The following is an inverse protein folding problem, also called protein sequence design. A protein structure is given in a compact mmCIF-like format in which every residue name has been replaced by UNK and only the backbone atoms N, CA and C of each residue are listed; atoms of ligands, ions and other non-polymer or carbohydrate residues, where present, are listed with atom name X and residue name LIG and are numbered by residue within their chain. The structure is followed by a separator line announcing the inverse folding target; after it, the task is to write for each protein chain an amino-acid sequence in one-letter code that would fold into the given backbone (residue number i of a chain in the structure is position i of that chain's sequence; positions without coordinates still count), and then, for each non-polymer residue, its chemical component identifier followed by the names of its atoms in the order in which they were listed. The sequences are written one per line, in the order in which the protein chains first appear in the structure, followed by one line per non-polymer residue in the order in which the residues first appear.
data_IF_708575100303
#
_entry.id   IF_708575100303
#
_cell.length_a   1.000
_cell.length_b   1.000
_cell.length_c   1.000
_cell.angle_alpha   90.00
_cell.angle_beta   90.00
_cell.angle_gamma   90.00
#
_symmetry.space_group_name_H-M   'P 1'
#
loop_
_entity.id
_entity.type
_entity.pdbx_description
1 polymer ?
#
# COMPACT_ATOMS: atom_id res chain seq x y z
N UNK A 1 56.29 -14.61 -24.21
CA UNK A 1 56.11 -14.12 -25.69
C UNK A 1 54.54 -13.15 -25.43
N UNK A 2 54.70 -11.70 -25.11
CA UNK A 2 54.84 -10.80 -26.07
C UNK A 2 53.36 -10.78 -27.03
N UNK A 3 52.76 -10.02 -27.28
CA UNK A 3 52.83 -8.32 -26.78
C UNK A 3 51.32 -7.71 -26.46
N UNK A 4 51.31 -6.72 -25.69
CA UNK A 4 49.73 -5.90 -25.83
C UNK A 4 50.62 -4.90 -26.95
N UNK A 5 50.36 -3.39 -26.86
CA UNK A 5 48.86 -2.82 -26.59
C UNK A 5 48.27 -1.81 -27.57
N UNK A 6 47.20 -1.10 -27.54
CA UNK A 6 47.20 0.30 -28.50
C UNK A 6 45.38 0.68 -27.86
N UNK A 7 45.61 1.55 -27.21
CA UNK A 7 45.32 3.22 -27.19
C UNK A 7 44.02 3.67 -27.92
N UNK A 8 43.83 4.40 -26.78
CA UNK A 8 42.73 5.70 -27.05
C UNK A 8 42.65 6.38 -27.63
N UNK A 9 41.77 7.07 -27.77
CA UNK A 9 41.27 8.76 -28.02
C UNK A 9 40.15 8.95 -27.41
N UNK A 10 39.93 9.76 -26.29
CA UNK A 10 38.98 10.45 -26.02
C UNK A 10 38.85 11.86 -26.61
N UNK A 11 37.20 11.66 -26.97
CA UNK A 11 36.91 13.72 -27.53
C UNK A 11 35.98 13.82 -26.10
N UNK A 12 36.07 14.86 -25.13
CA UNK A 12 35.69 15.99 -24.94
C UNK A 12 34.50 16.60 -26.14
N UNK A 13 33.70 17.08 -25.54
CA UNK A 13 32.87 18.33 -25.94
C UNK A 13 31.69 18.40 -25.06
N UNK A 14 32.02 19.41 -24.69
CA UNK A 14 30.84 20.58 -23.60
C UNK A 14 30.10 21.40 -24.19
N UNK A 15 29.27 21.67 -23.65
CA UNK A 15 27.83 22.59 -24.19
C UNK A 15 28.11 24.03 -24.46
N UNK A 16 27.58 24.24 -25.35
CA UNK A 16 27.67 25.65 -26.12
C UNK A 16 26.81 26.96 -25.34
N UNK A 17 27.45 27.88 -24.47
CA UNK A 17 26.40 29.10 -24.36
C UNK A 17 25.84 29.74 -25.18
N UNK A 18 24.81 30.53 -24.66
CA UNK A 18 24.31 32.09 -25.37
C UNK A 18 23.76 32.44 -26.57
N UNK A 19 23.24 32.73 -26.71
CA UNK A 19 23.11 34.23 -27.67
C UNK A 19 21.70 34.69 -27.43
N UNK A 20 21.23 35.35 -26.92
CA UNK A 20 20.30 37.19 -27.16
C UNK A 20 20.77 38.17 -28.04
N UNK A 21 20.15 38.10 -29.03
CA UNK A 21 19.92 39.59 -28.89
C UNK A 21 18.21 40.57 -29.53
N UNK A 22 17.62 41.17 -28.83
CA UNK A 22 17.44 42.32 -28.58
C UNK A 22 15.84 42.84 -29.52
N UNK A 23 16.04 44.00 -29.35
CA UNK A 23 14.84 44.83 -29.89
C UNK A 23 14.18 44.90 -31.06
N UNK A 24 12.92 45.69 -31.00
CA UNK A 24 12.46 46.52 -32.00
C UNK A 24 10.83 46.27 -31.78
N UNK A 25 10.18 47.30 -31.30
CA UNK A 25 9.68 48.50 -31.35
C UNK A 25 8.22 48.79 -32.18
N UNK A 26 7.27 48.98 -31.28
CA UNK A 26 6.41 50.23 -31.87
C UNK A 26 4.85 49.24 -32.19
N UNK A 27 3.99 50.43 -32.12
CA UNK A 27 3.36 51.43 -31.78
C UNK A 27 1.53 50.78 -31.76
N UNK A 28 1.47 51.79 -31.01
CA UNK A 28 0.06 52.78 -31.04
C UNK A 28 -1.35 52.42 -30.82
N UNK A 29 -1.28 52.63 -29.34
CA UNK A 29 -2.70 54.16 -29.10
C UNK A 29 -4.00 53.81 -29.06
N UNK A 30 -4.48 54.46 -28.08
CA UNK A 30 -5.94 54.78 -27.50
C UNK A 30 -6.17 54.97 -26.36
N UNK A 31 -5.99 56.51 -26.20
CA UNK A 31 -6.11 57.61 -25.09
C UNK A 31 -7.99 57.66 -25.38
N UNK A 32 -8.78 57.77 -23.64
CA UNK A 32 -9.35 58.25 -23.76
C UNK A 32 -9.56 58.99 -22.46
N UNK A 33 -8.85 59.91 -22.62
CA UNK A 33 -9.22 60.79 -20.70
C UNK A 33 -10.43 61.27 -20.36
N UNK A 34 -11.28 61.58 -19.59
CA UNK A 34 -11.38 62.90 -18.69
C UNK A 34 -11.66 63.00 -17.25
N UNK A 35 -10.44 63.69 -17.10
CA UNK A 35 -10.63 65.23 -16.32
C UNK A 35 -11.53 65.54 -15.85
N UNK A 36 -12.44 66.26 -14.69
CA UNK A 36 -11.75 67.08 -14.22
C UNK A 36 -13.08 67.52 -13.12
N UNK A 37 -12.72 68.30 -11.90
CA UNK A 37 -12.41 69.18 -11.84
C UNK A 37 -13.07 69.47 -10.09
N UNK A 38 -11.93 70.25 -9.45
CA UNK A 38 -11.89 71.12 -8.23
C UNK A 38 -12.64 71.98 -8.53
N UNK A 39 -12.93 72.88 -7.45
CA UNK A 39 -13.04 74.00 -7.11
C UNK A 39 -13.62 74.26 -5.97
N UNK A 40 -12.47 74.87 -5.45
CA UNK A 40 -12.01 75.35 -3.74
C UNK A 40 -13.47 77.10 -3.75
N UNK A 41 -13.78 77.24 -3.08
CA UNK A 41 -13.65 78.61 -2.06
C UNK A 41 -14.54 79.70 -2.08
N UNK A 42 -14.78 80.24 -1.31
CA UNK A 42 -14.98 81.91 -1.26
C UNK A 42 -16.03 82.51 -0.42
N UNK A 43 -15.69 82.79 0.61
CA UNK A 43 -16.26 84.00 1.50
C UNK A 43 -17.26 84.94 0.79
N UNK A 44 -17.93 85.17 1.89
CA UNK A 44 -18.07 87.08 2.02
C UNK A 44 -19.19 87.85 1.51
N UNK A 45 -20.19 87.93 2.17
CA UNK A 45 -20.47 89.24 1.84
C UNK A 45 -22.24 89.86 2.76
N UNK A 46 -21.72 90.63 3.91
CA UNK A 46 -23.27 90.78 4.49
C UNK A 46 -24.02 92.00 3.60
N UNK A 47 -25.11 92.23 3.74
CA UNK A 47 -25.80 93.46 3.80
C UNK A 47 -27.12 93.06 4.08
N UNK A 48 -27.56 93.58 5.21
CA UNK A 48 -28.50 94.52 5.57
C UNK A 48 -30.28 94.70 4.86
N UNK A 49 -31.19 94.34 5.98
CA UNK A 49 -32.60 94.81 6.50
C UNK A 49 -33.05 95.64 5.24
N UNK A 50 -34.31 94.64 5.21
CA UNK A 50 -35.31 95.38 5.31
C UNK A 50 -36.62 95.24 5.98
N UNK A 51 -37.51 95.98 6.72
CA UNK A 51 -38.34 95.43 8.21
C UNK A 51 -40.02 95.60 6.31
N UNK A 52 -40.88 94.66 6.71
CA UNK A 52 -42.15 94.93 6.71
C UNK A 52 -43.05 94.25 7.72
N UNK A 53 -43.69 94.50 7.81
CA UNK A 53 -45.15 95.11 9.04
C UNK A 53 -45.92 93.98 8.53
N UNK A 54 -46.74 92.59 8.85
CA UNK A 54 -47.62 92.34 8.69
C UNK A 54 -47.92 91.79 9.73
N UNK A 55 -49.27 91.85 10.24
CA UNK A 55 -50.12 91.23 11.34
C UNK A 55 -50.25 89.82 11.68
N UNK A 56 -50.80 89.18 12.53
CA UNK A 56 -50.61 88.11 12.96
C UNK A 56 -51.64 87.07 12.40
N UNK A 57 -51.90 85.78 11.73
CA UNK A 57 -52.93 85.51 11.56
C UNK A 57 -53.48 84.85 12.76
N UNK A 58 -54.81 83.95 13.18
CA UNK A 58 -55.57 83.72 14.50
C UNK A 58 -55.01 82.49 14.76
N UNK A 59 -54.90 82.41 15.92
CA UNK A 59 -54.23 81.11 16.89
C UNK A 59 -56.10 80.02 16.38
N UNK A 60 -55.30 79.21 15.81
CA UNK A 60 -56.18 77.79 15.54
C UNK A 60 -56.44 77.36 17.04
N UNK A 61 -57.74 76.94 17.67
CA UNK A 61 -57.94 76.14 18.66
C UNK A 61 -56.70 74.82 18.86
N UNK A 62 -56.06 74.77 19.94
CA UNK A 62 -55.38 73.50 19.84
C UNK A 62 -56.00 71.98 20.05
N UNK A 63 -55.83 71.50 19.24
CA UNK A 63 -56.48 69.76 19.46
C UNK A 63 -56.14 69.22 20.89
N UNK A 64 -56.52 68.58 21.57
CA UNK A 64 -56.20 67.73 22.92
C UNK A 64 -55.04 66.95 22.97
N UNK A 65 -53.95 67.24 22.96
CA UNK A 65 -52.60 66.04 22.96
C UNK A 65 -53.83 64.71 23.67
N UNK A 66 -53.33 63.20 23.25
CA UNK A 66 -54.08 62.28 23.34
C UNK A 66 -52.77 61.76 24.38
N UNK A 67 -53.23 61.53 25.36
CA UNK A 67 -52.19 60.82 26.33
C UNK A 67 -51.60 59.80 25.77
N UNK A 68 -50.12 60.14 25.77
CA UNK A 68 -48.91 59.13 25.12
C UNK A 68 -49.32 57.68 25.70
N UNK A 69 -49.37 56.82 24.79
CA UNK A 69 -49.92 55.14 25.65
C UNK A 69 -49.01 54.42 26.61
N UNK A 70 -47.72 55.34 26.65
CA UNK A 70 -46.70 54.48 27.92
C UNK A 70 -47.16 55.12 29.08
N UNK A 71 -48.07 56.20 29.60
CA UNK A 71 -48.42 56.16 30.94
C UNK A 71 -49.30 55.03 31.26
N UNK A 72 -50.66 54.36 30.99
CA UNK A 72 -50.76 53.47 31.16
C UNK A 72 -50.42 52.18 32.05
N UNK A 73 -50.11 52.02 33.23
CA UNK A 73 -49.35 50.97 34.08
C UNK A 73 -49.84 49.23 33.35
N UNK A 74 -51.44 49.08 32.63
CA UNK A 74 -51.07 47.83 32.30
C UNK A 74 -50.63 47.84 30.63
N UNK A 75 -50.24 49.04 29.97
CA UNK A 75 -49.49 48.87 28.65
C UNK A 75 -48.07 48.70 29.14
N UNK A 76 -47.35 49.18 30.84
CA UNK A 76 -45.90 49.00 30.89
C UNK A 76 -45.94 47.78 31.22
N UNK A 77 -47.17 46.83 32.09
CA UNK A 77 -47.14 45.53 32.53
C UNK A 77 -47.37 44.57 31.21
N UNK A 78 -47.59 44.98 30.06
CA UNK A 78 -47.62 44.06 28.93
C UNK A 78 -47.06 43.89 28.34
N UNK A 79 -45.83 45.64 28.44
CA UNK A 79 -44.15 45.49 27.61
C UNK A 79 -43.72 45.10 28.43
N UNK A 80 -43.47 44.96 29.67
CA UNK A 80 -42.65 43.89 31.02
C UNK A 80 -42.45 42.56 30.37
N UNK A 81 -44.20 42.01 30.26
CA UNK A 81 -44.47 40.34 29.78
C UNK A 81 -43.86 40.19 28.67
N UNK A 82 -43.66 40.94 27.61
CA UNK A 82 -43.51 40.45 25.89
C UNK A 82 -42.43 41.05 25.93
N UNK A 83 -41.47 41.67 26.99
CA UNK A 83 -39.86 41.99 27.15
C UNK A 83 -39.14 40.36 27.62
N UNK A 84 -39.79 39.94 28.54
CA UNK A 84 -39.71 38.90 29.23
C UNK A 84 -39.07 37.52 28.62
N UNK A 85 -40.92 37.23 27.65
CA UNK A 85 -40.79 36.31 27.02
C UNK A 85 -39.67 36.30 25.97
N UNK A 86 -39.32 37.25 25.45
CA UNK A 86 -38.49 37.60 24.48
C UNK A 86 -37.07 37.42 24.97
N UNK A 87 -36.45 37.46 26.23
CA UNK A 87 -35.31 37.73 26.96
C UNK A 87 -34.98 36.04 26.97
N UNK A 88 -36.12 35.52 27.67
CA UNK A 88 -36.60 34.28 27.46
C UNK A 88 -35.73 33.21 26.25
N UNK A 89 -37.08 33.34 25.34
CA UNK A 89 -36.44 33.30 24.06
C UNK A 89 -35.41 33.26 23.63
N UNK A 90 -34.43 34.56 23.80
CA UNK A 90 -33.16 34.71 23.15
C UNK A 90 -31.91 33.75 24.22
N UNK A 91 -32.67 33.52 25.69
CA UNK A 91 -31.84 32.64 26.22
C UNK A 91 -31.82 31.35 26.24
N UNK A 92 -32.95 30.99 25.63
CA UNK A 92 -32.73 29.58 25.57
C UNK A 92 -32.32 29.04 24.15
N UNK A 93 -32.56 30.27 23.14
CA UNK A 93 -31.87 30.09 21.81
C UNK A 93 -30.23 30.48 22.29
N UNK A 94 -29.86 30.91 22.63
CA UNK A 94 -28.12 31.01 23.67
C UNK A 94 -27.63 30.27 23.99
N UNK A 95 -28.63 29.46 25.03
CA UNK A 95 -28.52 27.78 25.76
C UNK A 95 -28.45 26.94 24.24
N UNK A 96 -29.03 26.82 23.55
CA UNK A 96 -29.22 25.76 22.56
C UNK A 96 -28.18 25.98 21.70
N UNK A 97 -27.81 27.23 20.97
CA UNK A 97 -26.68 27.65 20.37
C UNK A 97 -24.96 27.05 20.64
N UNK A 98 -25.03 26.98 22.54
CA UNK A 98 -24.26 26.57 22.83
C UNK A 98 -23.92 25.51 23.12
N UNK A 99 -25.06 24.28 22.90
CA UNK A 99 -24.57 23.00 22.86
C UNK A 99 -23.85 22.24 21.73
N UNK A 100 -23.70 23.26 20.67
CA UNK A 100 -23.40 22.76 19.28
C UNK A 100 -21.88 23.66 18.51
N UNK A 101 -21.25 22.79 18.05
CA UNK A 101 -20.20 23.40 17.26
C UNK A 101 -20.15 22.88 16.04
N UNK A 102 -20.00 23.74 14.98
CA UNK A 102 -20.01 23.66 13.53
C UNK A 102 -18.60 24.33 12.93
N UNK A 103 -18.47 23.85 11.72
CA UNK A 103 -17.32 24.14 10.90
C UNK A 103 -18.01 23.89 9.60
N UNK A 104 -17.45 24.98 8.64
CA UNK A 104 -17.56 25.08 7.31
C UNK A 104 -16.68 24.92 6.11
N UNK A 105 -15.33 24.42 7.20
CA UNK A 105 -13.83 24.19 6.66
C UNK A 105 -14.19 22.94 6.74
N UNK A 106 -14.77 21.27 6.28
CA UNK A 106 -15.01 20.40 6.50
C UNK A 106 -14.95 19.53 5.10
N UNK A 107 -14.68 18.23 4.57
CA UNK A 107 -14.89 17.84 3.65
C UNK A 107 -15.16 16.24 3.69
N UNK A 108 -15.40 15.71 2.90
CA UNK A 108 -15.54 14.33 3.16
C UNK A 108 -14.18 13.67 2.43
N UNK A 109 -13.31 12.61 2.90
CA UNK A 109 -12.14 11.98 2.86
C UNK A 109 -12.42 10.77 2.59
N UNK A 110 -11.92 10.06 2.01
CA UNK A 110 -11.26 8.52 1.42
C UNK A 110 -10.29 8.17 1.72
N UNK A 111 -9.45 6.82 1.83
CA UNK A 111 -8.23 6.28 1.34
C UNK A 111 -8.00 5.58 -0.21
N UNK A 112 -8.27 6.42 -0.69
CA UNK A 112 -7.71 6.23 -2.40
C UNK A 112 -7.27 4.98 -2.56
N UNK A 113 -7.25 3.80 -3.15
CA UNK A 113 -6.83 3.16 -3.91
C UNK A 113 -6.41 3.17 -5.08
N UNK A 114 -4.87 3.04 -5.28
CA UNK A 114 -4.47 3.48 -6.51
C UNK A 114 -3.95 1.88 -7.30
N UNK A 115 -4.44 1.63 -8.27
CA UNK A 115 -4.56 0.30 -9.10
C UNK A 115 -2.97 0.65 -10.15
N UNK A 116 -1.85 -0.28 -9.96
CA UNK A 116 -1.27 -0.23 -10.98
C UNK A 116 -0.80 -1.63 -11.42
N UNK A 117 -0.13 -1.75 -12.19
CA UNK A 117 0.64 -3.21 -12.71
C UNK A 117 1.59 -3.69 -12.27
N UNK A 118 1.98 -4.87 -11.90
CA UNK A 118 2.70 -5.53 -11.53
C UNK A 118 4.44 -5.68 -13.07
N UNK A 119 3.69 -5.70 -13.84
CA UNK A 119 5.01 -6.54 -14.61
C UNK A 119 4.62 -5.10 -15.95
N UNK A 120 5.21 -5.11 -16.82
CA UNK A 120 5.34 -4.44 -17.61
C UNK A 120 4.65 -5.43 -19.04
N UNK A 121 3.71 -4.77 -20.23
CA UNK A 121 2.95 -5.16 -21.41
C UNK A 121 2.05 -4.32 -21.94
N UNK A 122 1.37 -4.88 -23.07
CA UNK A 122 0.08 -4.15 -23.62
C UNK A 122 -1.22 -4.25 -22.79
N UNK A 123 -2.01 -3.82 -22.57
CA UNK A 123 -3.25 -3.76 -22.40
C UNK A 123 -4.05 -4.66 -23.06
N UNK A 124 -4.74 -5.70 -23.20
CA UNK A 124 -5.43 -6.11 -23.84
C UNK A 124 -6.96 -6.04 -23.99
N UNK A 125 -7.39 -6.35 -22.60
CA UNK A 125 -8.56 -5.58 -22.38
C UNK A 125 -8.69 -4.65 -20.90
N UNK A 126 -9.86 -3.57 -21.28
CA UNK A 126 -10.00 -3.17 -19.82
C UNK A 126 -11.73 -3.60 -19.71
N UNK A 127 -12.22 -4.02 -18.47
CA UNK A 127 -13.09 -4.51 -18.21
C UNK A 127 -13.97 -4.20 -17.97
N UNK A 128 -13.86 -2.66 -17.00
CA UNK A 128 -14.28 -1.56 -16.21
C UNK A 128 -14.68 0.18 -16.81
N UNK A 129 -15.31 0.48 -16.41
CA UNK A 129 -15.88 1.71 -17.35
C UNK A 129 -15.43 2.90 -15.76
N UNK A 130 -15.39 4.01 -16.15
CA UNK A 130 -15.37 4.97 -14.85
C UNK A 130 -16.67 4.85 -14.29
N UNK A 131 -16.62 5.76 -13.37
CA UNK A 131 -18.00 5.65 -12.19
C UNK A 131 -18.95 4.39 -12.19
N UNK A 132 -18.21 3.25 -12.17
CA UNK A 132 -18.60 1.98 -11.93
C UNK A 132 -18.46 1.12 -11.15
N UNK A 133 -19.33 0.60 -9.99
CA UNK A 133 -19.16 0.26 -8.88
C UNK A 133 -18.56 -1.45 -8.90
N UNK A 134 -17.45 -1.87 -8.53
CA UNK A 134 -16.99 -2.73 -8.14
C UNK A 134 -16.55 -4.08 -6.79
N UNK A 135 -16.67 -4.85 -7.25
CA UNK A 135 -16.60 -5.55 -6.04
C UNK A 135 -14.99 -6.08 -6.07
N UNK A 136 -14.51 -6.17 -4.70
CA UNK A 136 -13.21 -6.76 -4.23
C UNK A 136 -12.86 -8.26 -5.01
N UNK A 137 -11.79 -8.36 -5.69
CA UNK A 137 -11.43 -9.88 -6.81
C UNK A 137 -11.73 -9.62 -7.96
N UNK A 138 -12.70 -8.37 -8.19
CA UNK A 138 -13.22 -8.27 -9.94
C UNK A 138 -11.84 -7.69 -10.74
N UNK A 139 -11.81 -8.67 -11.92
CA UNK A 139 -10.77 -8.26 -13.28
C UNK A 139 -11.49 -6.87 -13.31
N UNK A 140 -10.22 -6.27 -13.80
CA UNK A 140 -10.40 -4.93 -13.84
C UNK A 140 -9.95 -4.83 -15.92
N UNK A 141 -8.50 -5.11 -15.54
CA UNK A 141 -7.73 -4.75 -16.59
C UNK A 141 -6.82 -6.36 -17.22
N UNK A 142 -6.60 -6.55 -18.36
CA UNK A 142 -6.22 -7.67 -18.52
C UNK A 142 -4.61 -6.97 -19.69
N UNK A 143 -3.52 -7.80 -19.18
CA UNK A 143 -2.07 -6.74 -19.84
C UNK A 143 -1.91 -8.79 -20.59
N UNK A 144 -1.56 -8.57 -22.10
CA UNK A 144 -0.58 -9.24 -22.88
C UNK A 144 0.03 -10.19 -21.67
N UNK A 145 -0.17 -11.70 -21.91
CA UNK A 145 0.70 -12.59 -21.07
C UNK A 145 1.65 -13.78 -21.52
N UNK A 146 1.40 -13.31 -22.81
CA UNK A 146 2.23 -14.48 -23.94
C UNK A 146 3.52 -14.76 -23.75
N UNK A 147 4.35 -13.78 -22.80
CA UNK A 147 5.66 -13.74 -22.24
C UNK A 147 5.46 -14.36 -21.26
N UNK A 148 4.55 -13.89 -19.93
CA UNK A 148 4.85 -15.03 -18.61
C UNK A 148 4.33 -16.29 -19.10
N UNK A 149 3.22 -16.28 -19.64
CA UNK A 149 3.05 -18.01 -20.45
C UNK A 149 4.47 -18.85 -21.09
N UNK A 150 4.86 -17.94 -22.02
CA UNK A 150 5.57 -19.09 -22.54
C UNK A 150 6.83 -19.18 -21.23
N UNK A 151 7.52 -18.22 -20.25
CA UNK A 151 8.32 -18.44 -18.94
C UNK A 151 7.57 -19.55 -17.80
N UNK A 152 6.12 -19.97 -17.81
CA UNK A 152 5.78 -20.77 -16.86
C UNK A 152 5.78 -22.43 -18.03
N UNK A 153 5.71 -22.34 -19.22
CA UNK A 153 5.95 -23.15 -19.57
C UNK A 153 7.94 -23.55 -20.05
N UNK A 154 8.56 -23.14 -19.56
CA UNK A 154 10.21 -22.87 -20.04
C UNK A 154 10.30 -23.70 -18.26
N UNK A 155 9.76 -23.09 -17.17
CA UNK A 155 10.11 -23.26 -16.13
C UNK A 155 9.40 -24.98 -15.30
N UNK A 156 8.14 -25.08 -16.16
CA UNK A 156 7.73 -26.46 -16.20
C UNK A 156 8.59 -27.58 -16.94
N UNK A 157 9.05 -26.92 -17.98
CA UNK A 157 10.14 -28.28 -18.47
C UNK A 157 11.46 -27.93 -18.28
N UNK A 158 12.16 -27.14 -17.33
CA UNK A 158 13.05 -27.03 -16.42
C UNK A 158 13.24 -27.78 -15.29
N UNK A 159 11.37 -28.33 -14.69
CA UNK A 159 11.43 -29.04 -13.31
C UNK A 159 10.79 -30.09 -14.00
N UNK A 160 10.88 -30.97 -15.23
CA UNK A 160 10.29 -31.80 -15.90
C UNK A 160 11.71 -32.78 -16.02
N UNK A 161 12.87 -32.03 -16.08
CA UNK A 161 14.45 -32.21 -16.65
C UNK A 161 14.73 -32.69 -15.49
N UNK A 162 14.47 -31.96 -14.48
CA UNK A 162 14.86 -32.07 -13.23
C UNK A 162 14.49 -33.27 -12.40
N UNK A 163 13.24 -33.39 -12.88
CA UNK A 163 12.59 -34.89 -12.09
C UNK A 163 12.89 -36.03 -12.69
N UNK A 164 13.75 -35.75 -14.52
CA UNK A 164 14.30 -37.00 -15.39
C UNK A 164 15.49 -37.13 -14.24
N UNK A 165 15.82 -36.57 -13.96
CA UNK A 165 17.65 -36.80 -13.32
C UNK A 165 17.67 -37.27 -12.03
N UNK A 166 16.41 -37.37 -10.99
CA UNK A 166 15.86 -37.97 -10.15
C UNK A 166 15.56 -39.35 -10.41
N UNK A 167 15.10 -39.22 -11.26
CA UNK A 167 14.45 -41.23 -11.77
C UNK A 167 15.73 -41.72 -12.46
N UNK A 168 16.77 -41.01 -13.11
CA UNK A 168 17.65 -41.59 -13.67
C UNK A 168 18.80 -42.65 -12.37
N UNK A 169 18.65 -41.43 -11.39
CA UNK A 169 19.76 -41.46 -10.44
C UNK A 169 19.08 -42.45 -9.40
N UNK A 170 17.79 -42.58 -9.19
CA UNK A 170 16.69 -43.53 -8.38
C UNK A 170 17.43 -45.25 -9.11
N UNK A 171 17.28 -45.43 -10.29
CA UNK A 171 17.82 -46.36 -11.15
C UNK A 171 19.33 -46.79 -10.80
N UNK A 172 19.81 -45.82 -10.80
CA UNK A 172 21.26 -46.05 -10.38
C UNK A 172 21.72 -46.71 -8.80
N UNK A 173 21.05 -46.45 -8.21
CA UNK A 173 20.73 -46.91 -6.77
C UNK A 173 20.33 -48.68 -7.03
N UNK A 174 19.14 -48.65 -7.44
CA UNK A 174 19.12 -50.36 -8.19
C UNK A 174 20.07 -50.96 -8.77
N UNK A 175 20.76 -50.42 -9.62
CA UNK A 175 22.08 -51.01 -10.13
C UNK A 175 22.93 -51.57 -9.30
N UNK A 176 23.56 -50.36 -8.49
CA UNK A 176 24.29 -50.26 -7.50
C UNK A 176 24.05 -51.29 -5.94
N UNK A 177 22.95 -51.57 -5.72
CA UNK A 177 22.51 -52.42 -4.85
C UNK A 177 22.47 -53.63 -5.30
N UNK A 178 22.47 -54.12 -6.31
CA UNK A 178 22.31 -55.64 -7.41
C UNK A 178 24.11 -55.61 -7.04
N UNK A 179 24.97 -54.51 -7.63
CA UNK A 179 26.17 -55.31 -7.37
C UNK A 179 26.45 -55.37 -5.61
N UNK A 180 26.20 -55.08 -4.84
CA UNK A 180 26.20 -55.40 -3.77
C UNK A 180 25.97 -56.29 -3.04
N UNK A 181 24.72 -56.53 -3.83
CA UNK A 181 24.04 -58.03 -3.29
C UNK A 181 24.82 -59.36 -3.87
N UNK A 182 25.36 -58.93 -5.07
CA UNK A 182 26.73 -59.92 -5.70
C UNK A 182 27.82 -59.82 -4.67
N UNK A 183 28.42 -59.07 -4.42
CA UNK A 183 29.45 -59.10 -3.41
C UNK A 183 29.22 -59.31 -2.00
N UNK A 184 28.40 -59.05 -1.68
CA UNK A 184 27.77 -60.08 -0.31
C UNK A 184 27.55 -61.55 -0.40
N UNK A 185 26.86 -61.87 -1.80
CA UNK A 185 26.93 -63.30 -2.06
C UNK A 185 28.59 -64.06 -2.15
N UNK A 186 29.67 -63.29 -2.47
CA UNK A 186 31.23 -63.28 -2.77
C UNK A 186 31.74 -63.73 -1.28
N UNK A 187 31.49 -63.00 -0.32
CA UNK A 187 31.82 -62.90 0.81
C UNK A 187 31.31 -64.23 1.46
N UNK A 188 30.37 -64.50 1.62
CA UNK A 188 29.55 -65.51 1.75
C UNK A 188 30.11 -67.13 0.93
N UNK A 189 30.65 -67.41 0.18
CA UNK A 189 31.36 -68.35 -0.80
C UNK A 189 32.96 -68.12 -0.09
N UNK A 190 33.42 -67.25 0.00
CA UNK A 190 34.84 -66.71 0.05
C UNK A 190 34.75 -67.72 2.19
N UNK A 191 34.01 -67.23 2.68
CA UNK A 191 33.46 -67.57 4.16
C UNK A 191 33.51 -68.90 4.10
N UNK A 192 32.93 -69.43 3.45
CA UNK A 192 32.57 -71.08 3.16
C UNK A 192 33.88 -71.66 3.25
N UNK A 193 34.88 -71.21 1.87
CA UNK A 193 36.12 -71.65 1.75
C UNK A 193 37.18 -71.59 2.89
N UNK A 194 37.30 -70.50 3.44
CA UNK A 194 38.06 -70.01 4.58
C UNK A 194 37.60 -71.52 5.89
N UNK A 195 36.71 -71.16 5.92
CA UNK A 195 35.72 -72.40 7.46
C UNK A 195 35.96 -73.79 6.46
N UNK A 196 35.76 -73.74 5.51
CA UNK A 196 36.62 -75.58 5.62
C UNK A 196 38.03 -75.63 5.41
N UNK A 197 39.18 -74.66 5.49
CA UNK A 197 40.29 -74.59 5.06
C UNK A 197 40.61 -74.87 6.80
N UNK A 198 40.16 -74.01 7.36
CA UNK A 198 40.51 -74.26 9.00
C UNK A 198 40.11 -74.94 9.67
N UNK A 199 38.90 -75.96 9.29
CA UNK A 199 38.27 -77.22 9.80
C UNK A 199 39.22 -77.90 9.66
N UNK A 200 39.86 -78.16 8.27
CA UNK A 200 40.86 -79.08 7.93
C UNK A 200 42.06 -78.77 8.38
N UNK A 201 42.74 -77.59 8.37
CA UNK A 201 44.17 -77.36 9.51
C UNK A 201 43.93 -77.72 11.25
N UNK A 202 42.65 -77.35 11.75
CA UNK A 202 42.11 -78.11 12.78
C UNK A 202 42.27 -79.57 12.96
N UNK A 203 41.64 -80.12 11.87
CA UNK A 203 41.91 -81.60 11.78
C UNK A 203 43.25 -81.92 11.64
N UNK A 204 43.70 -81.37 10.86
CA UNK A 204 45.93 -81.93 10.93
C UNK A 204 46.38 -81.97 12.33
N UNK A 205 45.88 -80.25 12.76
CA UNK A 205 46.81 -80.14 14.45
C UNK A 205 46.24 -80.95 15.32
N UNK A 206 44.90 -81.43 15.53
CA UNK A 206 44.20 -82.41 16.30
C UNK A 206 44.93 -84.09 16.13
N UNK A 207 45.39 -83.86 14.90
CA UNK A 207 45.53 -85.79 14.52
C UNK A 207 47.11 -85.35 15.32
N UNK A 208 47.70 -84.62 14.67
CA UNK A 208 49.23 -84.53 15.46
C UNK A 208 49.28 -84.35 16.82
N UNK A 209 48.55 -83.78 17.68
CA UNK A 209 48.15 -83.94 19.46
C UNK A 209 48.39 -85.64 19.25
N UNK A 210 47.77 -86.06 18.67
CA UNK A 210 47.22 -87.15 19.18
C UNK A 210 47.96 -88.74 18.82
N UNK A 211 48.88 -88.55 17.26
CA UNK A 211 49.62 -89.33 16.70
C UNK A 211 50.41 -88.65 16.37
N UNK A 212 51.84 -88.20 16.51
CA UNK A 212 52.65 -87.25 15.81
C UNK A 212 53.19 -87.98 14.38
N UNK A 213 53.25 -88.86 14.43
CA UNK A 213 53.74 -90.13 13.08
C UNK A 213 52.65 -90.41 12.04
N UNK A 214 51.29 -90.21 12.44
CA UNK A 214 50.44 -90.07 11.46
C UNK A 214 50.32 -88.70 10.57
N UNK A 215 50.83 -87.67 10.56
CA UNK A 215 50.27 -86.65 9.52
C UNK A 215 51.89 -86.30 8.82
N UNK A 216 52.04 -85.96 7.80
CA UNK A 216 53.39 -85.47 7.35
C UNK A 216 53.35 -83.97 7.71
N UNK A 217 54.15 -83.47 8.10
CA UNK A 217 54.89 -81.82 8.04
C UNK A 217 54.47 -81.07 6.76
N UNK A 218 55.27 -82.00 5.74
CA UNK A 218 54.49 -81.17 4.74
C UNK A 218 52.77 -81.45 4.05
N UNK A 219 51.84 -81.93 4.94
CA UNK A 219 50.83 -82.10 5.31
C UNK A 219 50.00 -80.90 5.73
N UNK A 220 50.26 -80.14 7.03
CA UNK A 220 50.03 -79.54 7.87
C UNK A 220 50.64 -78.18 7.40
N UNK A 221 51.88 -77.98 6.92
CA UNK A 221 52.57 -76.75 6.13
C UNK A 221 51.46 -76.29 5.28
N UNK A 222 51.22 -77.07 4.07
CA UNK A 222 50.00 -76.82 2.95
C UNK A 222 48.71 -76.71 3.66
N UNK A 223 47.93 -77.18 4.39
CA UNK A 223 46.81 -76.65 5.26
C UNK A 223 46.83 -75.31 5.81
N UNK A 224 48.11 -74.90 6.68
CA UNK A 224 48.35 -73.98 7.08
C UNK A 224 48.48 -73.02 6.13
N UNK A 225 49.25 -73.28 5.05
CA UNK A 225 49.08 -72.26 3.67
C UNK A 225 47.68 -71.46 3.00
N UNK A 226 46.93 -73.01 3.03
CA UNK A 226 45.66 -72.67 2.36
C UNK A 226 44.83 -71.95 3.28
N UNK A 227 44.40 -72.41 5.20
CA UNK A 227 44.02 -71.40 5.91
C UNK A 227 44.10 -70.00 5.50
N UNK A 228 45.17 -69.76 6.09
CA UNK A 228 46.09 -68.42 5.67
C UNK A 228 45.30 -67.85 4.67
N UNK A 229 45.85 -68.65 2.94
CA UNK A 229 45.16 -67.84 1.46
C UNK A 229 43.77 -67.80 1.41
N UNK A 230 42.96 -68.54 2.10
CA UNK A 230 41.01 -68.58 2.10
C UNK A 230 40.92 -67.33 3.08
N UNK A 231 41.59 -67.12 4.70
CA UNK A 231 41.07 -66.12 4.86
C UNK A 231 41.64 -64.76 4.68
N UNK A 232 42.85 -64.43 3.93
CA UNK A 232 43.11 -63.46 3.04
C UNK A 232 42.04 -62.93 1.80
N UNK A 233 41.33 -64.18 1.28
CA UNK A 233 40.37 -64.05 0.11
C UNK A 233 39.18 -63.52 0.58
N UNK A 234 39.20 -64.15 2.14
CA UNK A 234 37.52 -63.63 2.95
C UNK A 234 37.80 -61.91 2.77
N UNK A 235 38.78 -61.73 3.28
CA UNK A 235 38.99 -60.42 3.69
C UNK A 235 38.94 -59.66 2.85
N UNK A 236 39.69 -59.52 1.65
CA UNK A 236 39.27 -59.17 0.13
C UNK A 236 37.86 -59.09 -0.15
N UNK A 237 36.87 -60.12 0.05
CA UNK A 237 35.83 -60.19 -0.55
C UNK A 237 35.22 -58.90 0.61
N UNK A 238 35.43 -58.91 1.55
CA UNK A 238 34.71 -58.14 2.67
C UNK A 238 34.70 -56.42 2.25
N UNK A 239 35.95 -56.34 1.75
CA UNK A 239 36.48 -54.81 1.56
C UNK A 239 36.17 -54.47 0.56
N UNK A 240 36.26 -56.07 -0.50
CA UNK A 240 35.10 -55.62 -1.82
C UNK A 240 33.74 -55.18 -2.34
N UNK A 241 33.04 -55.85 -0.98
CA UNK A 241 31.51 -55.73 -0.33
C UNK A 241 31.34 -53.94 0.43
N UNK A 242 32.30 -53.93 1.18
CA UNK A 242 32.43 -52.85 1.71
C UNK A 242 32.69 -51.38 0.51
N UNK A 243 33.29 -51.75 -0.56
CA UNK A 243 33.43 -50.63 -1.29
C UNK A 243 31.99 -50.58 -2.19
N UNK A 244 31.62 -51.52 -2.44
CA UNK A 244 29.73 -51.61 -3.02
C UNK A 244 29.20 -51.06 -2.24
N UNK A 245 29.27 -51.14 -0.60
CA UNK A 245 28.24 -50.18 -0.32
C UNK A 245 28.37 -49.02 -0.56
N UNK A 246 29.43 -48.14 -0.43
CA UNK A 246 29.93 -46.85 -0.46
C UNK A 246 29.37 -46.51 -1.63
N UNK A 247 29.42 -47.21 -2.85
CA UNK A 247 28.86 -47.20 -4.10
C UNK A 247 27.17 -46.43 -3.64
N UNK A 248 26.65 -47.67 -3.21
CA UNK A 248 25.52 -47.27 -2.72
C UNK A 248 24.86 -45.85 -1.86
N UNK A 249 26.00 -45.63 -1.07
CA UNK A 249 25.81 -44.65 -0.43
C UNK A 249 25.91 -43.09 -1.54
N UNK A 250 26.86 -43.51 -1.95
CA UNK A 250 26.99 -42.46 -3.20
C UNK A 250 26.26 -42.11 -4.30
N UNK A 251 25.48 -43.02 -4.62
CA UNK A 251 24.13 -43.12 -5.47
C UNK A 251 22.99 -42.84 -4.99
N UNK A 252 22.94 -43.01 -3.40
CA UNK A 252 21.58 -42.25 -2.60
C UNK A 252 22.11 -40.93 -2.90
N UNK A 253 22.70 -40.32 -2.19
CA UNK A 253 23.29 -39.26 -2.10
C UNK A 253 22.86 -38.19 -3.63
N UNK A 254 23.21 -38.69 -4.73
CA UNK A 254 22.91 -38.30 -6.07
C UNK A 254 21.60 -38.22 -5.76
N UNK A 255 20.37 -39.11 -5.26
CA UNK A 255 19.30 -38.37 -5.35
C UNK A 255 18.54 -37.21 -4.79
N UNK A 256 19.53 -37.14 -3.43
CA UNK A 256 19.10 -36.56 -2.53
C UNK A 256 19.76 -34.94 -3.22
N UNK A 257 20.61 -34.91 -4.05
CA UNK A 257 20.83 -33.83 -4.68
C UNK A 257 20.33 -33.69 -6.02
N UNK A 258 19.73 -34.56 -6.53
CA UNK A 258 18.89 -34.35 -7.46
C UNK A 258 17.31 -33.72 -6.90
N UNK A 259 16.70 -34.61 -5.82
CA UNK A 259 15.38 -33.98 -5.47
C UNK A 259 15.42 -32.02 -4.83
N UNK A 260 17.39 -31.80 -4.80
CA UNK A 260 16.95 -30.04 -4.17
C UNK A 260 17.04 -29.25 -5.76
N UNK A 261 17.21 -30.31 -6.84
CA UNK A 261 17.52 -29.40 -8.00
C UNK A 261 16.17 -29.34 -8.33
N UNK A 262 14.95 -30.64 -7.99
CA UNK A 262 13.78 -30.60 -8.66
C UNK A 262 13.18 -29.14 -7.79
N UNK A 263 13.38 -29.16 -6.83
CA UNK A 263 12.15 -28.10 -5.81
C UNK A 263 13.11 -26.48 -5.86
N UNK A 264 14.20 -26.53 -6.34
CA UNK A 264 14.48 -25.20 -7.33
C UNK A 264 13.60 -25.09 -8.18
N UNK A 265 13.69 -25.78 -8.95
CA UNK A 265 12.77 -25.35 -10.35
C UNK A 265 11.62 -25.72 -10.33
N UNK A 266 10.79 -25.92 -9.18
CA UNK A 266 9.46 -25.55 -8.46
C UNK A 266 9.56 -24.29 -8.01
N UNK A 267 10.39 -23.95 -7.92
CA UNK A 267 10.64 -22.36 -6.62
C UNK A 267 10.79 -21.25 -8.09
N UNK A 268 11.44 -21.63 -9.14
CA UNK A 268 11.32 -21.54 -10.26
C UNK A 268 10.08 -21.03 -11.11
N UNK A 269 9.34 -22.40 -11.17
CA UNK A 269 7.78 -22.34 -11.53
C UNK A 269 6.92 -21.98 -10.93
N UNK A 270 6.99 -21.21 -9.66
CA UNK A 270 5.70 -21.13 -8.75
C UNK A 270 6.15 -19.28 -9.02
N UNK A 271 7.43 -18.50 -9.05
CA UNK A 271 7.79 -17.49 -9.26
C UNK A 271 6.93 -16.95 -10.90
N UNK A 272 6.97 -18.11 -11.88
CA UNK A 272 6.71 -17.45 -12.86
C UNK A 272 5.25 -17.41 -13.27
N UNK A 273 4.58 -18.48 -12.56
CA UNK A 273 3.11 -18.67 -11.85
C UNK A 273 2.26 -17.09 -11.21
N UNK A 274 3.24 -16.80 -10.65
CA UNK A 274 2.87 -15.40 -9.73
C UNK A 274 3.39 -14.12 -10.90
N UNK A 275 3.99 -14.20 -11.64
CA UNK A 275 3.86 -13.10 -12.72
C UNK A 275 3.26 -13.25 -13.78
N UNK A 276 2.77 -14.78 -14.46
CA UNK A 276 1.51 -15.05 -14.95
C UNK A 276 0.17 -14.33 -13.92
N UNK A 277 0.23 -14.61 -12.80
CA UNK A 277 -1.02 -13.62 -12.28
C UNK A 277 -0.80 -12.40 -12.51
N UNK A 278 -0.11 -12.11 -12.66
CA UNK A 278 -0.46 -10.27 -12.39
C UNK A 278 -0.46 -9.79 -14.11
N UNK A 279 -0.26 -10.36 -14.38
CA UNK A 279 -1.32 -10.20 -15.85
C UNK A 279 -2.72 -10.07 -16.44
N UNK A 280 -3.45 -10.15 -15.04
CA UNK A 280 -4.66 -9.91 -14.66
C UNK A 280 -5.03 -9.41 -13.09
N UNK A 281 -5.10 -7.97 -13.81
CA UNK A 281 -5.09 -7.02 -12.19
C UNK A 281 -6.50 -6.55 -12.21
N UNK A 282 -6.95 -7.33 -10.44
CA UNK A 282 -8.14 -7.38 -9.84
C UNK A 282 -8.11 -6.46 -8.89
N UNK A 283 -9.66 -5.95 -8.85
CA UNK A 283 -9.70 -5.24 -7.86
C UNK A 283 -9.02 -5.55 -6.08
N UNK A 284 -8.15 -4.83 -5.39
CA UNK A 284 -7.80 -4.95 -4.36
C UNK A 284 -9.12 -5.07 -3.51
N UNK A 285 -9.80 -4.04 -3.28
CA UNK A 285 -11.28 -3.61 -2.27
C UNK A 285 -12.29 -3.12 -3.31
N UNK A 286 -13.73 -3.33 -2.95
CA UNK A 286 -14.50 -2.92 -3.20
C UNK A 286 -14.74 -1.07 -3.20
N UNK A 287 -15.48 -0.87 -4.16
CA UNK A 287 -15.44 0.57 -4.36
C UNK A 287 -16.04 1.28 -5.59
N UNK A 288 -16.14 2.42 -6.25
CA UNK A 288 -16.14 2.55 -7.85
C UNK A 288 -14.94 3.30 -8.05
N UNK A 289 -14.95 2.98 -9.36
CA UNK A 289 -13.57 3.36 -10.45
C UNK A 289 -13.79 4.63 -10.12
N UNK A 290 -12.52 5.60 -9.94
CA UNK A 290 -12.16 6.74 -10.22
C UNK A 290 -10.97 6.97 -11.25
N UNK A 291 -10.96 7.95 -12.72
CA UNK A 291 -9.91 8.23 -12.91
C UNK A 291 -8.90 6.99 -13.44
N UNK A 292 -9.95 6.40 -14.39
CA UNK A 292 -9.13 5.73 -15.57
C UNK A 292 -8.19 6.10 -16.49
N UNK A 293 -7.25 5.67 -16.12
CA UNK A 293 -6.54 6.76 -17.63
C UNK A 293 -6.00 5.72 -18.29
N UNK A 294 -6.14 4.47 -18.31
CA UNK A 294 -5.80 3.06 -19.51
C UNK A 294 -6.70 2.71 -20.26
N UNK A 295 -6.56 2.76 -21.35
CA UNK A 295 -7.09 1.89 -22.49
C UNK A 295 -6.47 0.50 -23.30
N UNK A 296 -7.20 0.06 -23.91
CA UNK A 296 -6.70 -1.27 -24.56
C UNK A 296 -5.77 -0.52 -25.39
N UNK A 297 -5.00 -1.27 -26.13
CA UNK A 297 -3.69 -0.97 -26.46
C UNK A 297 -2.79 -0.23 -25.87
N UNK A 298 -2.77 0.37 -24.82
CA UNK A 298 -1.67 1.33 -24.26
C UNK A 298 -0.66 -0.03 -23.40
N UNK A 299 0.79 0.64 -23.70
CA UNK A 299 1.87 -0.22 -23.02
C UNK A 299 1.90 0.41 -21.41
N UNK A 300 1.96 -0.64 -20.89
CA UNK A 300 1.70 0.00 -19.50
C UNK A 300 3.46 -0.81 -18.92
N UNK A 301 3.95 -0.23 -17.59
CA UNK A 301 4.83 -0.59 -16.95
C UNK A 301 5.14 -0.49 -15.35
N UNK A 302 5.41 -1.46 -14.61
CA UNK A 302 5.18 -1.46 -13.38
C UNK A 302 4.89 0.15 -12.68
N UNK A 303 4.35 0.33 -11.47
CA UNK A 303 4.04 1.64 -10.68
C UNK A 303 3.45 2.34 -11.72
N UNK A 304 3.21 2.56 -12.87
CA UNK A 304 1.97 2.85 -13.88
C UNK A 304 0.69 3.14 -13.17
N UNK A 305 -0.07 4.39 -12.64
CA UNK A 305 -1.01 4.43 -12.04
C UNK A 305 -2.21 4.24 -13.21
N UNK A 306 -2.85 2.75 -13.44
CA UNK A 306 -4.01 2.95 -14.67
C UNK A 306 -4.98 3.10 -14.12
N UNK A 307 -5.86 3.43 -13.22
CA UNK A 307 -7.23 4.18 -12.08
C UNK A 307 -6.94 3.70 -10.96
N UNK A 308 -8.04 4.90 -9.97
CA UNK A 308 -8.25 5.07 -8.82
C UNK A 308 -9.37 3.88 -8.30
N UNK A 309 -9.55 3.34 -7.26
CA UNK A 309 -10.94 3.07 -6.65
C UNK A 309 -11.04 3.47 -5.18
N UNK A 310 -12.59 4.38 -5.18
CA UNK A 310 -12.68 5.33 -4.48
C UNK A 310 -13.35 3.97 -3.53
N UNK A 311 -12.88 3.65 -2.12
CA UNK A 311 -13.94 2.49 -1.37
C UNK A 311 -15.40 3.33 -0.79
N UNK A 312 -15.51 2.48 -0.45
CA UNK A 312 -17.23 3.16 0.51
C UNK A 312 -16.90 3.51 1.58
N UNK A 313 -15.66 3.02 2.16
CA UNK A 313 -15.79 3.46 3.61
C UNK A 313 -14.86 4.84 3.77
N UNK A 314 -16.29 6.06 3.55
CA UNK A 314 -15.86 7.14 3.76
C UNK A 314 -15.88 8.31 5.18
N UNK A 315 -15.16 9.16 5.34
CA UNK A 315 -15.57 9.49 6.83
C UNK A 315 -15.14 11.41 6.36
N UNK A 316 -15.58 11.75 6.99
CA UNK A 316 -14.99 13.33 7.44
C UNK A 316 -13.88 13.94 7.84
N UNK A 317 -13.57 14.72 6.74
CA UNK A 317 -12.23 15.80 7.77
C UNK A 317 -12.71 17.05 7.92
N UNK A 318 -12.71 17.20 8.91
CA UNK A 318 -13.66 18.28 9.59
C UNK A 318 -12.58 19.48 10.61
N UNK A 319 -12.38 20.66 10.12
CA UNK A 319 -10.97 22.01 10.27
C UNK A 319 -11.36 22.41 11.54
N UNK A 320 -11.73 22.30 13.18
CA UNK A 320 -12.57 23.01 13.80
C UNK A 320 -11.44 24.02 14.67
N UNK A 321 -11.55 25.51 14.91
CA UNK A 321 -10.70 26.60 15.63
C UNK A 321 -10.30 25.93 16.56
N UNK A 322 -9.12 26.20 16.92
CA UNK A 322 -9.06 25.44 18.40
C UNK A 322 -9.54 25.91 19.47
N UNK A 323 -9.85 26.86 19.20
CA UNK A 323 -11.18 27.67 20.61
C UNK A 323 -12.04 26.40 20.88
N UNK A 324 -12.76 25.74 19.69
CA UNK A 324 -13.98 25.02 19.25
C UNK A 324 -14.02 24.03 20.10
N UNK A 325 -12.50 23.40 20.54
CA UNK A 325 -12.47 21.96 20.72
C UNK A 325 -12.16 21.86 22.27
N UNK A 326 -12.42 22.73 23.11
CA UNK A 326 -12.83 22.82 24.86
C UNK A 326 -13.77 21.73 24.92
N UNK A 327 -14.56 21.38 24.46
CA UNK A 327 -15.85 20.45 24.97
C UNK A 327 -15.85 19.37 24.03
N UNK A 328 -15.17 19.44 22.94
CA UNK A 328 -14.55 18.17 21.81
C UNK A 328 -14.55 17.06 22.39
N UNK A 329 -15.09 15.89 22.21
CA UNK A 329 -14.31 14.58 22.88
C UNK A 329 -14.68 13.59 21.90
N UNK A 330 -13.76 12.33 22.23
CA UNK A 330 -14.28 11.47 20.69
C UNK A 330 -15.75 10.61 21.13
N UNK A 331 -16.56 10.07 20.63
CA UNK A 331 -17.71 9.46 20.29
C UNK A 331 -18.64 10.43 20.70
N UNK A 332 -18.92 11.90 20.34
CA UNK A 332 -19.92 12.45 20.58
C UNK A 332 -20.72 12.70 19.41
N UNK A 333 -22.01 12.85 19.10
CA UNK A 333 -22.73 12.94 17.85
C UNK A 333 -22.75 13.66 17.04
N UNK A 334 -22.71 13.20 16.12
CA UNK A 334 -22.43 14.42 14.84
C UNK A 334 -23.68 14.46 13.85
N UNK A 335 -24.35 15.70 13.23
CA UNK A 335 -25.48 15.70 12.52
C UNK A 335 -24.56 16.48 11.00
N UNK A 336 -24.29 15.50 9.93
CA UNK A 336 -23.59 16.50 9.21
C UNK A 336 -24.23 16.78 8.07
N UNK A 337 -24.69 18.02 7.55
CA UNK A 337 -25.13 18.27 6.09
C UNK A 337 -24.16 18.41 4.43
N UNK A 338 -24.98 17.87 4.26
CA UNK A 338 -23.82 17.41 2.26
C UNK A 338 -24.67 18.50 1.83
N UNK A 339 -24.06 19.36 1.09
CA UNK A 339 -24.54 20.42 0.19
C UNK A 339 -24.94 19.28 -1.66
N UNK A 340 -24.45 18.55 -1.67
CA UNK A 340 -25.09 17.44 -2.60
C UNK A 340 -26.05 16.72 -2.43
N UNK A 341 -26.58 16.47 -0.62
CA UNK A 341 -27.65 16.25 -0.47
C UNK A 341 -28.44 16.65 0.75
N UNK A 342 -29.27 17.89 0.18
CA UNK A 342 -29.64 18.81 1.12
C UNK A 342 -30.51 18.37 2.03
N UNK A 343 -31.59 17.61 1.45
CA UNK A 343 -32.38 16.28 2.42
C UNK A 343 -32.01 15.51 3.04
N UNK A 344 -31.13 14.74 2.88
CA UNK A 344 -30.60 13.85 3.53
C UNK A 344 -30.10 14.49 5.39
N UNK A 345 -30.76 13.40 6.20
CA UNK A 345 -30.24 13.56 7.58
C UNK A 345 -29.05 12.90 8.07
N UNK A 346 -27.75 13.10 7.68
CA UNK A 346 -26.78 11.91 8.00
C UNK A 346 -26.17 12.26 9.33
N UNK A 347 -26.10 10.94 10.12
CA UNK A 347 -25.39 10.80 11.17
C UNK A 347 -24.08 10.40 11.57
N UNK A 348 -23.34 10.72 12.30
CA UNK A 348 -22.21 10.04 12.84
C UNK A 348 -21.72 10.57 14.06
N UNK A 349 -20.34 10.32 14.78
CA UNK A 349 -20.09 10.06 15.83
C UNK A 349 -18.54 10.88 15.79
N UNK A 350 -17.78 11.56 16.49
CA UNK A 350 -16.86 12.30 16.50
C UNK A 350 -15.45 10.79 17.02
N UNK A 351 -14.93 10.39 15.66
CA UNK A 351 -13.93 9.38 15.63
C UNK A 351 -12.41 9.76 16.56
N UNK A 352 -11.80 10.45 15.88
CA UNK A 352 -10.91 11.25 16.96
C UNK A 352 -10.46 12.99 16.63
N UNK A 353 -9.57 13.37 17.26
CA UNK A 353 -9.65 14.84 17.13
C UNK A 353 -7.67 14.16 17.27
N UNK A 354 -7.37 15.32 15.89
CA UNK A 354 -5.75 14.86 15.57
C UNK A 354 -4.58 16.16 17.00
N UNK A 355 -3.84 15.12 17.23
CA UNK A 355 -2.72 15.92 18.00
C UNK A 355 -2.15 16.61 17.37
N UNK A 356 -2.29 18.02 16.97
CA UNK A 356 -1.77 19.24 16.26
C UNK A 356 -2.57 19.71 15.36
N UNK A 357 -2.27 21.37 14.86
CA UNK A 357 -2.96 22.28 13.79
C UNK A 357 -2.46 21.74 12.68
N UNK A 358 -2.76 21.48 11.85
CA UNK A 358 -3.20 21.17 10.04
C UNK A 358 -2.21 21.29 10.01
N UNK A 359 -1.49 22.96 10.09
CA UNK A 359 -0.17 23.45 9.36
C UNK A 359 1.12 22.52 10.22
N UNK A 360 0.90 22.20 10.95
CA UNK A 360 2.26 21.92 11.89
C UNK A 360 3.00 20.44 10.95
N UNK A 361 1.78 19.96 10.01
CA UNK A 361 1.85 18.53 9.28
C UNK A 361 1.70 19.40 7.92
N UNK A 362 2.15 20.28 7.20
CA UNK A 362 1.83 20.25 6.05
C UNK A 362 3.75 20.38 5.67
N UNK A 363 3.74 20.15 4.01
CA UNK A 363 4.88 19.87 3.68
C UNK A 363 5.60 21.51 3.46
N UNK A 364 4.72 22.57 3.03
CA UNK A 364 5.22 23.87 3.04
C UNK A 364 4.57 24.63 4.22
N UNK A 365 5.32 24.66 5.39
CA UNK A 365 4.46 25.39 6.78
C UNK A 365 4.54 26.98 6.12
N UNK A 366 3.56 27.77 6.34
CA UNK A 366 3.73 29.50 5.85
C UNK A 366 4.40 29.95 7.28
N UNK A 367 5.35 30.34 6.16
CA UNK A 367 6.25 31.15 7.17
C UNK A 367 5.57 32.39 7.17
N UNK A 368 5.60 33.38 8.07
CA UNK A 368 5.54 35.16 8.25
C UNK A 368 6.61 35.55 7.89
N UNK A 369 6.49 36.07 6.58
CA UNK A 369 7.57 36.44 5.94
C UNK A 369 8.32 38.29 6.69
N UNK A 370 7.28 38.34 7.58
CA UNK A 370 6.86 40.06 8.11
C UNK A 370 7.48 40.47 9.56
N UNK A 371 8.26 39.38 9.98
CA UNK A 371 8.53 39.67 11.65
C UNK A 371 7.92 40.09 12.34
N UNK A 372 6.87 40.33 12.06
CA UNK A 372 5.48 40.65 13.62
C UNK A 372 4.91 39.04 13.25
N UNK A 373 4.96 38.59 14.46
CA UNK A 373 4.27 37.76 15.14
C UNK A 373 2.67 38.10 15.33
N UNK A 374 1.70 37.79 14.60
CA UNK A 374 0.62 38.09 14.88
C UNK A 374 -0.14 36.21 14.86
N UNK A 375 -1.24 36.03 16.74
CA UNK A 375 -1.45 34.63 16.86
C UNK A 375 -3.06 34.46 15.95
N UNK A 376 -2.20 33.75 14.72
CA UNK A 376 -3.85 33.41 14.08
C UNK A 376 -4.36 31.68 14.73
N UNK A 377 -5.93 31.92 14.84
CA UNK A 377 -6.55 30.74 15.30
C UNK A 377 -6.01 29.60 14.52
N UNK A 378 -5.65 28.37 14.66
CA UNK A 378 -5.13 27.63 14.03
C UNK A 378 -6.59 26.46 14.08
N UNK A 379 -6.64 26.02 12.80
CA UNK A 379 -7.54 24.94 12.99
C UNK A 379 -6.81 23.42 12.89
N UNK A 380 -7.47 22.55 13.44
CA UNK A 380 -7.28 21.08 14.08
C UNK A 380 -8.48 20.27 13.15
N UNK A 381 -7.57 19.14 12.43
CA UNK A 381 -8.82 18.04 11.99
C UNK A 381 -9.11 17.32 13.06
N UNK A 382 -10.64 17.27 12.78
CA UNK A 382 -11.47 16.47 13.73
C UNK A 382 -11.78 14.96 12.43
N UNK A 383 -11.30 13.65 12.62
CA UNK A 383 -12.09 13.05 12.32
C UNK A 383 -13.77 12.47 12.47
N UNK A 384 -14.99 12.68 11.79
CA UNK A 384 -16.21 12.18 11.93
C UNK A 384 -16.37 10.95 10.92
N UNK A 385 -16.96 9.71 11.75
CA UNK A 385 -17.28 8.17 10.99
C UNK A 385 -18.50 8.64 10.67
N UNK A 386 -19.04 8.33 9.80
CA UNK A 386 -20.77 8.17 9.51
C UNK A 386 -21.12 6.80 9.76
N UNK A 387 -22.63 6.88 11.01
CA UNK A 387 -23.13 5.81 11.41
C UNK A 387 -24.13 5.31 10.19
N UNK A 388 -24.76 6.03 9.08
CA UNK A 388 -25.86 5.94 8.05
C UNK A 388 -25.18 6.56 7.11
N UNK A 389 -25.39 6.26 6.01
CA UNK A 389 -24.92 6.66 4.70
C UNK A 389 -26.10 5.92 3.92
N UNK A 390 -26.83 6.97 3.49
CA UNK A 390 -28.51 7.15 2.38
C UNK A 390 -27.72 6.35 1.33
N UNK A 391 -28.62 5.78 0.83
CA UNK A 391 -28.19 4.85 -0.76
C UNK A 391 -27.83 5.87 -2.11
N UNK A 392 -29.32 6.86 -1.69
CA UNK A 392 -29.33 7.98 -2.62
C UNK A 392 -28.53 9.03 -2.40
N UNK A 393 -27.50 9.04 -1.54
CA UNK A 393 -26.26 10.53 -1.74
C UNK A 393 -25.02 9.54 -1.79
N UNK A 394 -24.56 10.11 -3.23
CA UNK A 394 -23.10 9.73 -3.67
C UNK A 394 -21.89 10.56 -2.91
N UNK A 395 -21.61 10.16 -1.92
CA UNK A 395 -20.27 10.72 -0.87
C UNK A 395 -19.32 10.30 -1.45
N UNK A 396 -18.49 11.41 -2.44
CA UNK A 396 -17.04 11.58 -2.84
C UNK A 396 -15.81 11.93 -2.28
N UNK A 397 -15.07 11.78 -2.62
CA UNK A 397 -13.50 12.52 -2.06
C UNK A 397 -13.50 14.12 -2.37
N UNK A 398 -13.73 15.11 -1.24
CA UNK A 398 -13.37 16.15 -1.26
C UNK A 398 -14.74 16.64 -1.65
N UNK A 399 -15.93 16.41 -1.28
CA UNK A 399 -17.27 17.28 -1.30
C UNK A 399 -17.34 17.88 0.08
N UNK A 400 -17.54 18.84 -0.70
CA UNK A 400 -17.83 19.88 0.79
C UNK A 400 -19.34 19.79 2.06
N UNK A 401 -18.97 19.26 3.16
CA UNK A 401 -20.08 19.38 4.15
C UNK A 401 -19.81 19.82 5.47
N UNK A 402 -20.99 20.05 6.30
CA UNK A 402 -21.03 21.15 7.44
C UNK A 402 -21.40 20.22 8.54
N UNK A 403 -20.36 19.47 8.98
CA UNK A 403 -20.74 19.08 10.74
C UNK A 403 -21.20 19.83 11.67
N UNK A 404 -22.04 19.26 12.51
CA UNK A 404 -22.54 20.18 13.68
C UNK A 404 -22.43 19.32 14.85
N UNK A 405 -21.44 18.71 15.68
CA UNK A 405 -20.95 18.09 16.75
C UNK A 405 -21.72 18.71 17.73
N UNK A 406 -22.65 17.65 18.70
CA UNK A 406 -22.96 17.84 20.17
C UNK A 406 -22.70 18.02 21.08
N UNK A 407 -22.14 19.36 21.52
CA UNK A 407 -20.87 18.82 22.45
C UNK A 407 -21.24 19.20 24.27
N UNK A 408 -22.60 19.39 24.52
CA UNK A 408 -23.49 18.98 25.37
C UNK A 408 -24.60 18.90 25.38
#
# INVERSE_FOLDING_TARGET
MAAGPANSPAQNNGPPQDKKPAEGAASQQGQHQNQGGQNQGGQGGQDQAEKDNKPPPPKEPEKPKKPSPLKNPVVLVIGAIVLAIVLIGLLLFWLDARRFQSTDDAFVDVQIVRVAPQIQGLVTQVLVDDNQPIKAGQPLVKIDSAQAQTQVADAQAKRAQAQSQVDNALAQISVAQAGYEQALADVAAAKAQADNANADLNRYLNLQRTNPAAVAQQQLDQAQAQARSTAAQQIAAVKAARAKADQVTAAKTQVVSGREQVKAAEAELSAARINLGYAGIVAPVAGTIAQKTVAAGNYVQPGTQLMAIVPLNVWITANFKETQLDLMRAHQPVTVKVDACPHAKIQGHVDSIQRGAGQAFAILPPENATGNYVKVVQRVPVKIVLDNLPKDCPLGPGMSVEPRVKVR
#
